data_IF_191610391274
#
_entry.id   IF_191610391274
#
_cell.length_a   1.000
_cell.length_b   1.000
_cell.length_c   1.000
_cell.angle_alpha   90.00
_cell.angle_beta   90.00
_cell.angle_gamma   90.00
#
_symmetry.space_group_name_H-M   'P 1'
#
loop_
_entity.id
_entity.type
_entity.pdbx_description
1 polymer ?
#
# COMPACT_ATOMS: atom_id res chain seq x y z
N UNK A 1 10.49 0.50 2.14
CA UNK A 1 11.77 -0.60 1.72
C UNK A 1 11.82 -1.21 0.52
N UNK A 2 13.00 -1.71 -0.37
CA UNK A 2 12.90 -2.00 -1.46
C UNK A 2 11.98 -2.94 -1.79
N UNK A 3 12.25 -3.35 -3.24
CA UNK A 3 11.38 -4.03 -3.55
C UNK A 3 11.80 -5.65 -3.63
N UNK A 4 12.92 -6.14 -3.46
CA UNK A 4 13.33 -6.92 -3.55
C UNK A 4 13.28 -7.61 -1.93
N UNK A 5 13.51 -6.59 -1.09
CA UNK A 5 13.09 -7.24 0.20
C UNK A 5 11.60 -6.85 0.43
N UNK A 6 11.19 -6.81 0.27
CA UNK A 6 9.11 -6.70 0.31
C UNK A 6 9.30 -8.41 -0.34
N UNK A 7 9.49 -8.61 -1.74
CA UNK A 7 9.31 -9.89 -2.12
C UNK A 7 10.03 -11.67 -1.52
N UNK A 8 10.99 -11.05 -0.77
CA UNK A 8 11.65 -11.86 0.26
C UNK A 8 11.09 -12.01 1.17
N UNK A 9 11.22 -10.93 2.20
CA UNK A 9 10.21 -10.86 3.79
C UNK A 9 8.72 -11.41 4.03
N UNK A 10 8.02 -10.08 2.98
CA UNK A 10 6.76 -9.83 3.19
C UNK A 10 6.02 -10.63 1.99
N UNK A 11 5.62 -10.73 0.69
CA UNK A 11 5.36 -11.16 0.14
C UNK A 11 4.95 -12.81 -0.02
N UNK A 12 5.87 -13.89 0.66
CA UNK A 12 5.43 -15.38 0.97
C UNK A 12 4.44 -15.13 2.18
N UNK A 13 4.27 -14.44 2.80
CA UNK A 13 3.43 -14.40 4.11
C UNK A 13 2.59 -13.63 3.71
N UNK A 14 2.22 -12.90 2.80
CA UNK A 14 0.74 -12.36 2.56
C UNK A 14 -0.35 -13.33 1.99
N UNK A 15 -1.18 -13.93 2.80
CA UNK A 15 -2.27 -14.04 2.01
C UNK A 15 -2.96 -13.81 0.62
N UNK A 16 -3.33 -14.45 -0.56
CA UNK A 16 -3.34 -13.39 -1.76
C UNK A 16 -5.00 -13.87 -1.69
N UNK A 17 -5.74 -13.24 -2.00
CA UNK A 17 -7.35 -12.46 -2.34
C UNK A 17 -7.52 -13.25 -2.82
N UNK A 18 -8.55 -14.14 -2.61
CA UNK A 18 -9.51 -15.46 -3.10
C UNK A 18 -10.59 -14.65 -3.68
N UNK A 19 -10.99 -13.38 -3.29
CA UNK A 19 -12.40 -12.70 -3.51
C UNK A 19 -12.46 -11.08 -3.83
N UNK A 20 -13.53 -11.13 -4.55
CA UNK A 20 -13.13 -9.26 -5.31
C UNK A 20 -12.30 -9.19 -6.08
N UNK A 21 -12.15 -8.17 -7.30
CA UNK A 21 -11.16 -7.50 -8.23
C UNK A 21 -9.96 -7.51 -7.11
N UNK A 22 -8.46 -7.85 -8.19
CA UNK A 22 -7.12 -7.44 -7.41
C UNK A 22 -6.90 -6.07 -7.19
N UNK A 23 -6.06 -6.06 -6.61
CA UNK A 23 -5.39 -4.59 -6.09
C UNK A 23 -5.06 -3.85 -7.17
N UNK A 24 -5.75 -2.63 -7.47
CA UNK A 24 -4.96 -1.59 -8.31
C UNK A 24 -3.56 -1.16 -8.22
N UNK A 25 -3.34 -0.98 -6.88
CA UNK A 25 -1.84 -0.85 -6.52
C UNK A 25 -1.30 -1.79 -6.04
N UNK A 26 0.21 -1.84 -6.76
CA UNK A 26 0.90 -3.12 -5.98
C UNK A 26 1.16 -3.08 -4.67
N UNK A 27 0.52 -4.89 -4.04
CA UNK A 27 1.33 -5.03 -2.48
C UNK A 27 2.28 -4.14 -2.18
N UNK A 28 3.38 -3.93 -2.84
CA UNK A 28 4.60 -3.35 -2.17
C UNK A 28 4.55 -2.17 -1.83
N UNK A 29 4.00 -1.16 -2.77
CA UNK A 29 3.40 0.50 -2.15
C UNK A 29 2.39 0.25 -1.43
N UNK A 30 1.41 -0.51 -0.98
CA UNK A 30 0.18 -0.77 -0.25
C UNK A 30 0.99 -0.68 1.34
N UNK A 31 1.72 -2.20 1.23
CA UNK A 31 2.45 -2.19 2.65
C UNK A 31 3.29 -1.08 2.71
N UNK A 32 3.92 -0.26 1.82
CA UNK A 32 4.85 0.68 2.32
C UNK A 32 4.26 1.95 2.92
N UNK A 33 2.74 2.35 2.12
CA UNK A 33 1.60 3.22 3.35
C UNK A 33 1.75 2.51 4.47
N UNK A 34 1.57 1.62 4.73
CA UNK A 34 1.10 0.79 6.17
C UNK A 34 2.34 1.31 6.90
N UNK A 35 3.42 0.65 6.52
CA UNK A 35 4.15 1.60 7.72
C UNK A 35 5.25 2.71 7.44
N UNK A 36 4.40 3.67 6.37
CA UNK A 36 4.37 5.08 6.50
C UNK A 36 3.61 5.51 7.88
N UNK A 37 2.28 4.99 8.45
CA UNK A 37 1.41 4.84 8.88
C UNK A 37 1.90 4.78 10.13
N UNK A 38 2.85 3.52 10.25
CA UNK A 38 3.31 2.86 11.73
C UNK A 38 4.34 3.49 11.93
N UNK A 39 5.59 4.18 10.97
CA UNK A 39 6.51 5.15 11.68
C UNK A 39 6.08 6.21 12.36
N UNK A 40 4.92 7.79 11.33
CA UNK A 40 4.53 9.00 11.72
C UNK A 40 3.66 8.33 12.74
N UNK A 41 2.73 7.48 12.85
CA UNK A 41 2.21 7.79 14.15
C UNK A 41 0.65 8.90 13.57
N UNK A 42 0.38 8.42 12.26
CA UNK A 42 -0.80 9.69 12.04
C UNK A 42 -2.02 8.87 11.31
N UNK A 43 -3.11 9.73 11.43
CA UNK A 43 -4.21 9.10 10.66
C UNK A 43 -4.31 8.98 9.66
N UNK A 44 -4.76 7.84 9.08
CA UNK A 44 -5.11 7.44 7.93
C UNK A 44 -5.75 7.82 7.03
N UNK A 45 -6.15 8.89 7.00
CA UNK A 45 -6.76 10.13 6.28
C UNK A 45 -5.93 11.51 6.11
N UNK A 46 -5.15 11.05 6.78
CA UNK A 46 -3.76 12.45 6.29
C UNK A 46 -2.62 11.98 5.75
N UNK A 47 -2.42 10.08 5.56
CA UNK A 47 -1.01 9.85 4.96
C UNK A 47 -1.20 10.44 3.52
N UNK A 48 -0.26 10.57 3.08
CA UNK A 48 0.50 11.42 1.80
C UNK A 48 0.47 10.27 0.83
N UNK A 49 -0.88 10.45 0.17
CA UNK A 49 -1.19 9.35 -0.96
C UNK A 49 -0.21 10.13 -2.08
N UNK A 50 0.25 9.30 -2.89
CA UNK A 50 0.76 9.97 -3.99
C UNK A 50 -0.23 9.80 -5.05
N UNK A 51 -0.06 11.11 -6.49
CA UNK A 51 -1.06 11.13 -7.19
C UNK A 51 -0.71 10.28 -8.78
N UNK A 52 -1.84 9.79 -9.10
CA UNK A 52 -1.61 9.30 -10.30
C UNK A 52 -1.51 10.03 -11.81
N UNK A 53 -1.59 9.85 -12.76
CA UNK A 53 -1.27 11.11 -13.98
C UNK A 53 -2.15 11.61 -14.32
N UNK A 54 -3.49 11.68 -13.56
CA UNK A 54 -4.82 12.52 -13.96
C UNK A 54 -4.45 13.32 -12.50
N UNK A 55 -3.63 13.61 -11.38
CA UNK A 55 -3.71 14.64 -10.33
C UNK A 55 -4.46 13.71 -9.20
N UNK A 56 -5.39 12.94 -9.17
CA UNK A 56 -6.02 12.07 -8.18
C UNK A 56 -5.09 11.11 -7.12
N UNK A 57 -5.49 11.13 -6.03
CA UNK A 57 -4.75 9.60 -5.16
C UNK A 57 -5.24 8.98 -5.99
N UNK A 58 -4.10 8.00 -5.98
CA UNK A 58 -3.70 6.81 -6.73
C UNK A 58 -4.51 5.48 -5.72
N UNK A 59 -4.56 5.82 -4.39
CA UNK A 59 -6.01 4.66 -3.74
C UNK A 59 -6.48 5.84 -2.57
N UNK A 60 -7.76 5.23 -1.95
CA UNK A 60 -8.17 5.83 -1.42
C UNK A 60 -7.51 5.34 -0.07
N UNK A 61 -7.59 6.34 1.17
CA UNK A 61 -7.22 6.23 2.73
C UNK A 61 -8.05 4.63 3.08
N UNK A 62 -8.93 4.68 2.96
CA UNK A 62 -9.90 3.49 3.48
C UNK A 62 -9.89 1.94 2.93
N UNK A 63 -9.07 1.77 1.71
CA UNK A 63 -8.64 1.12 0.82
C UNK A 63 -7.21 0.60 1.00
N UNK A 64 -6.48 0.96 1.51
CA UNK A 64 -5.08 0.49 2.13
C UNK A 64 -5.49 -0.61 3.38
#
# INVERSE_FOLDING_TARGET
>A
MSLEQFEQFVLPHLSRGRRGPPPTLALHKIFNYILQVLYMGCQWKMLPIERNAKGHPEIHYTRI
#
